data_IF_719663943070
#
_entry.id   IF_719663943070
#
_cell.length_a   1.000
_cell.length_b   1.000
_cell.length_c   1.000
_cell.angle_alpha   90.00
_cell.angle_beta   90.00
_cell.angle_gamma   90.00
#
_symmetry.space_group_name_H-M   'P 1'
#
loop_
_entity.id
_entity.type
_entity.pdbx_description
1 polymer ?
#
# COMPACT_ATOMS: atom_id res chain seq x y z
N UNK A 1 16.98 -6.24 20.75
CA UNK A 1 15.65 -7.39 19.82
C UNK A 1 16.18 -8.84 20.00
N UNK A 2 15.45 -9.42 20.47
CA UNK A 2 15.61 -11.41 20.59
C UNK A 2 15.12 -11.45 18.77
N UNK A 3 16.43 -12.12 18.73
CA UNK A 3 16.30 -12.31 17.23
C UNK A 3 14.99 -13.37 16.62
N UNK A 4 14.06 -13.31 15.87
CA UNK A 4 12.85 -13.79 15.17
C UNK A 4 13.40 -15.33 14.81
N UNK A 5 12.73 -16.34 15.54
CA UNK A 5 13.38 -17.77 15.44
C UNK A 5 12.72 -17.80 13.29
N UNK A 6 12.88 -18.99 12.94
CA UNK A 6 12.92 -19.33 11.54
C UNK A 6 11.67 -19.68 11.35
N UNK A 7 10.74 -20.52 12.10
CA UNK A 7 9.50 -20.57 11.88
C UNK A 7 8.82 -18.94 12.57
N UNK A 8 9.20 -18.36 13.16
CA UNK A 8 8.04 -17.04 13.26
C UNK A 8 8.19 -16.06 12.08
N UNK A 9 9.77 -16.19 11.42
CA UNK A 9 9.61 -15.05 9.82
C UNK A 9 8.99 -15.65 9.02
N UNK A 10 8.41 -17.25 8.93
CA UNK A 10 7.69 -17.67 7.66
C UNK A 10 6.56 -17.46 8.22
N UNK A 11 5.96 -17.30 9.56
CA UNK A 11 4.70 -17.20 9.55
C UNK A 11 4.54 -15.88 9.43
N UNK A 12 5.10 -14.56 9.74
CA UNK A 12 5.14 -13.59 9.16
C UNK A 12 4.94 -13.04 8.03
N UNK A 13 6.10 -13.98 7.06
CA UNK A 13 6.37 -13.53 5.40
C UNK A 13 4.78 -13.95 5.37
N UNK A 14 4.42 -15.44 5.47
CA UNK A 14 2.77 -15.61 5.14
C UNK A 14 1.73 -14.31 5.33
N UNK A 15 1.56 -14.45 6.42
CA UNK A 15 0.48 -13.12 6.87
C UNK A 15 0.51 -11.98 6.26
N UNK A 16 2.24 -11.58 6.23
CA UNK A 16 2.06 -10.19 5.64
C UNK A 16 1.71 -9.86 4.54
N UNK A 17 2.43 -10.83 3.77
CA UNK A 17 2.22 -11.16 2.36
C UNK A 17 0.67 -11.11 1.76
N UNK A 18 -0.01 -11.80 2.22
CA UNK A 18 -1.88 -12.52 2.52
C UNK A 18 -2.22 -10.77 2.71
N UNK A 19 -1.51 -10.22 3.97
CA UNK A 19 -2.30 -8.71 4.24
C UNK A 19 -2.20 -7.50 3.46
N UNK A 20 -0.96 -7.68 2.65
CA UNK A 20 -0.55 -6.69 0.90
C UNK A 20 -1.17 -7.16 -0.09
N UNK A 21 -1.73 -8.59 -0.06
CA UNK A 21 -2.47 -8.77 -1.44
C UNK A 21 -4.03 -8.38 -0.94
N UNK A 22 -4.72 -8.55 -0.16
CA UNK A 22 -5.78 -8.24 0.07
C UNK A 22 -6.10 -6.26 0.11
N UNK A 23 -5.21 -5.85 0.83
CA UNK A 23 -5.44 -4.41 0.72
C UNK A 23 -5.09 -3.77 -0.62
N UNK A 24 -3.70 -4.35 -0.96
CA UNK A 24 -4.08 -3.96 -2.58
C UNK A 24 -5.24 -4.26 -3.49
N UNK A 25 -5.61 -5.13 -3.81
CA UNK A 25 -6.75 -6.20 -4.37
C UNK A 25 -8.19 -5.09 -3.94
N UNK A 26 -8.25 -4.35 -2.55
CA UNK A 26 -9.32 -3.76 -2.09
C UNK A 26 -9.16 -2.37 -2.43
N UNK A 27 -7.85 -1.91 -2.33
CA UNK A 27 -7.03 -0.13 -3.30
C UNK A 27 -7.75 0.08 -4.14
N UNK A 28 -7.64 -1.48 -5.23
CA UNK A 28 -7.72 -1.32 -6.51
C UNK A 28 -9.14 -1.03 -7.36
N UNK A 29 -10.22 -2.23 -6.57
CA UNK A 29 -11.33 -1.98 -6.67
C UNK A 29 -12.44 -1.13 -6.47
N UNK A 30 -11.87 -0.44 -4.67
CA UNK A 30 -12.55 0.52 -4.64
C UNK A 30 -12.47 2.07 -4.92
N UNK A 31 -10.95 2.15 -5.43
CA UNK A 31 -10.70 3.47 -6.49
C UNK A 31 -11.27 3.98 -7.68
N UNK A 32 -12.28 2.23 -8.16
CA UNK A 32 -13.16 2.73 -9.15
C UNK A 32 -14.21 3.74 -8.57
N UNK A 33 -14.40 3.73 -7.52
CA UNK A 33 -15.80 3.71 -6.94
C UNK A 33 -15.75 5.62 -6.23
N UNK A 34 -15.79 6.69 -7.25
CA UNK A 34 -15.79 7.98 -6.39
C UNK A 34 -16.99 8.55 -5.60
N UNK A 35 -16.58 9.12 -4.33
CA UNK A 35 -17.35 10.16 -3.58
C UNK A 35 -17.39 11.69 -3.38
N UNK A 36 -18.13 12.06 -3.33
CA UNK A 36 -17.92 13.04 -2.71
C UNK A 36 -17.72 13.50 -1.41
N UNK A 37 -17.23 14.31 -0.90
CA UNK A 37 -17.06 14.85 0.76
C UNK A 37 -16.96 15.95 1.38
N UNK A 38 -17.42 16.40 1.68
CA UNK A 38 -17.76 18.52 2.10
C UNK A 38 -17.15 18.87 0.61
N UNK A 39 -18.00 18.46 -0.76
CA UNK A 39 -17.74 19.50 -1.88
C UNK A 39 -16.63 19.06 -2.51
N UNK A 40 -15.37 18.20 -1.96
CA UNK A 40 -14.62 17.51 -2.53
C UNK A 40 -14.21 16.36 -3.39
N UNK A 41 -14.01 15.83 -4.26
CA UNK A 41 -14.08 15.02 -5.08
C UNK A 41 -12.72 13.74 -4.58
N UNK A 42 -13.32 12.28 -4.46
CA UNK A 42 -12.12 11.44 -3.94
C UNK A 42 -12.79 10.43 -4.98
N UNK A 43 -11.89 9.21 -3.70
CA UNK A 43 -12.58 7.88 -4.16
C UNK A 43 -12.39 6.80 -2.60
N UNK A 44 -13.21 5.68 -2.56
CA UNK A 44 -13.68 4.82 -1.79
C UNK A 44 -11.85 4.27 -1.51
N UNK A 45 -11.25 4.06 -2.24
CA UNK A 45 -9.48 3.74 -2.14
C UNK A 45 -8.86 4.33 -1.39
N UNK A 46 -9.07 5.69 -1.38
CA UNK A 46 -8.50 6.65 -0.17
C UNK A 46 -8.06 6.46 1.60
N UNK A 47 -9.31 5.12 1.71
CA UNK A 47 -9.43 4.51 3.06
C UNK A 47 -8.82 3.30 3.26
N UNK A 48 -7.92 2.63 1.75
CA UNK A 48 -7.46 1.80 2.33
C UNK A 48 -5.77 1.88 2.01
N UNK A 49 -6.04 3.18 1.69
CA UNK A 49 -4.33 2.95 1.74
C UNK A 49 -3.43 2.78 2.88
N UNK A 50 -4.00 3.86 4.55
CA UNK A 50 -3.29 3.11 5.72
C UNK A 50 -2.69 2.10 5.88
N UNK A 51 -3.86 1.64 5.83
CA UNK A 51 -3.55 -0.15 5.67
C UNK A 51 -2.07 -0.93 4.81
N UNK A 52 -1.67 -0.13 3.97
CA UNK A 52 -0.81 -0.53 2.73
C UNK A 52 0.67 -0.20 3.27
N UNK A 53 0.31 1.28 4.04
CA UNK A 53 1.74 1.91 4.62
C UNK A 53 1.96 0.77 5.62
N UNK A 54 0.68 0.45 6.72
CA UNK A 54 0.81 -0.26 7.93
C UNK A 54 1.54 -1.68 7.70
N UNK A 55 1.53 -2.32 6.72
CA UNK A 55 1.72 -3.73 5.84
C UNK A 55 3.27 -3.26 5.39
N UNK A 56 3.52 -2.57 5.10
CA UNK A 56 4.60 -1.93 4.65
C UNK A 56 5.66 -2.11 5.66
N UNK A 57 5.73 -0.99 6.53
CA UNK A 57 5.95 -0.87 7.94
C UNK A 57 6.47 -1.98 8.65
N UNK A 58 5.41 -3.05 8.75
CA UNK A 58 5.66 -4.04 9.28
C UNK A 58 6.10 -4.80 9.14
N UNK A 59 6.10 -4.85 7.76
CA UNK A 59 7.48 -5.74 6.80
C UNK A 59 8.63 -4.82 6.51
N UNK A 60 8.83 -4.18 6.46
CA UNK A 60 10.15 -3.60 7.17
C UNK A 60 11.40 -3.48 8.33
N UNK A 61 10.18 -3.56 8.89
CA UNK A 61 10.68 -3.93 10.89
C UNK A 61 10.74 -5.34 10.77
N UNK A 62 10.35 -6.10 9.95
CA UNK A 62 10.83 -7.95 10.73
C UNK A 62 11.89 -7.96 9.21
N UNK A 63 11.47 -7.77 8.45
CA UNK A 63 12.56 -7.97 7.12
C UNK A 63 13.69 -7.49 7.04
N UNK A 64 13.75 -6.34 7.36
CA UNK A 64 14.57 -4.96 7.06
C UNK A 64 14.00 -4.46 5.70
N UNK A 65 14.96 -3.24 5.22
CA UNK A 65 14.15 -2.31 4.17
C UNK A 65 14.60 -3.73 2.88
N UNK A 66 15.42 -4.17 2.66
CA UNK A 66 15.99 -4.36 1.25
C UNK A 66 15.45 -5.80 1.11
N UNK A 67 15.12 -6.62 2.11
CA UNK A 67 13.94 -7.95 1.79
C UNK A 67 12.47 -7.27 2.02
N UNK A 68 11.75 -6.24 2.70
CA UNK A 68 10.84 -5.89 2.46
C UNK A 68 10.46 -5.83 0.97
N UNK A 69 10.98 -4.88 0.39
CA UNK A 69 10.88 -4.39 -1.16
C UNK A 69 11.33 -5.24 -1.55
N UNK A 70 11.45 -6.50 -2.08
CA UNK A 70 11.22 -7.61 -2.45
C UNK A 70 10.40 -8.70 -2.34
N UNK A 71 9.87 -8.54 -0.94
CA UNK A 71 8.46 -9.06 -0.87
C UNK A 71 7.59 -8.62 -1.22
N UNK A 72 7.06 -7.36 -1.17
CA UNK A 72 6.20 -6.47 -1.86
C UNK A 72 5.81 -6.39 -2.95
N UNK A 73 6.90 -6.23 -4.06
CA UNK A 73 7.28 -6.51 -5.07
C UNK A 73 6.66 -7.75 -5.38
N UNK A 74 7.38 -9.01 -4.78
CA UNK A 74 6.74 -9.89 -5.82
C UNK A 74 5.28 -10.60 -5.23
N UNK A 75 4.95 -9.94 -4.09
CA UNK A 75 2.88 -9.57 -3.66
C UNK A 75 2.05 -9.12 -4.81
N UNK A 76 2.91 -7.91 -5.06
CA UNK A 76 1.99 -7.13 -6.12
C UNK A 76 1.41 -7.56 -7.22
N UNK A 77 2.76 -8.77 -8.13
CA UNK A 77 2.01 -9.15 -9.15
C UNK A 77 0.76 -10.02 -9.02
N UNK A 78 0.80 -10.83 -8.46
CA UNK A 78 -0.20 -11.83 -7.91
C UNK A 78 -1.39 -10.99 -7.58
N UNK A 79 -1.19 -10.16 -6.98
CA UNK A 79 -2.30 -8.82 -6.41
C UNK A 79 -2.46 -8.57 -7.42
N UNK A 80 -1.79 -7.74 -8.56
CA UNK A 80 -2.60 -7.05 -9.68
C UNK A 80 -3.48 -8.05 -10.18
N UNK A 81 -2.85 -9.02 -10.76
CA UNK A 81 -3.82 -10.28 -11.28
C UNK A 81 -5.03 -10.34 -10.83
N UNK A 82 -5.48 -10.49 -9.56
CA UNK A 82 -6.60 -10.78 -8.76
C UNK A 82 -7.39 -9.89 -8.85
N UNK A 83 -6.56 -8.29 -8.80
CA UNK A 83 -7.51 -6.85 -8.70
C UNK A 83 -8.13 -6.75 -9.99
N UNK A 84 -7.30 -7.19 -11.08
CA UNK A 84 -8.16 -6.99 -12.10
C UNK A 84 -9.67 -7.89 -11.95
N UNK A 85 -9.24 -9.32 -11.75
CA UNK A 85 -10.50 -10.28 -12.27
C UNK A 85 -11.27 -9.69 -11.46
N UNK A 86 -11.06 -9.65 -10.03
CA UNK A 86 -12.23 -8.95 -8.68
C UNK A 86 -12.82 -7.46 -9.38
N UNK A 87 -12.16 -6.67 -9.74
CA UNK A 87 -12.43 -5.63 -10.28
C UNK A 87 -13.26 -5.51 -11.80
N UNK A 88 -13.19 -6.38 -12.36
CA UNK A 88 -14.12 -6.68 -13.71
C UNK A 88 -14.56 -7.57 -13.43
N UNK A 89 -15.16 -8.44 -12.32
CA UNK A 89 -16.54 -9.49 -11.79
C UNK A 89 -17.29 -8.40 -11.20
N UNK A 90 -16.54 -6.97 -9.82
CA UNK A 90 -17.49 -6.29 -9.42
C UNK A 90 -17.31 -4.91 -9.80
N UNK A 91 -17.09 -4.65 -11.24
CA UNK A 91 -16.62 -3.17 -12.11
C UNK A 91 -18.48 -2.46 -11.28
N UNK A 92 -17.64 -1.02 -10.49
CA UNK A 92 -18.43 0.10 -10.41
C UNK A 92 -19.48 -0.42 -9.67
N UNK A 93 -19.41 -1.58 -8.68
CA UNK A 93 -19.79 -1.57 -7.42
C UNK A 93 -20.70 -2.83 -7.85
N UNK A 94 -20.95 -3.50 -8.69
CA UNK A 94 -21.83 -4.46 -9.60
C UNK A 94 -21.87 -5.73 -10.35
N UNK A 95 -22.09 -6.55 -9.30
CA UNK A 95 -21.65 -8.02 -10.35
C UNK A 95 -21.77 -8.39 -11.42
N UNK A 96 -21.07 -8.53 -12.25
CA UNK A 96 -21.11 -8.36 -13.71
C UNK A 96 -21.35 -9.82 -14.34
N UNK A 97 -21.00 -10.89 -13.88
CA UNK A 97 -21.05 -12.36 -13.59
C UNK A 97 -19.51 -12.70 -14.19
N UNK A 98 -19.60 -13.72 -14.53
CA UNK A 98 -18.11 -14.73 -15.28
C UNK A 98 -18.32 -13.80 -16.22
N UNK A 99 -18.92 -13.72 -17.29
CA UNK A 99 -18.57 -13.73 -18.63
C UNK A 99 -18.30 -12.34 -18.81
N UNK A 100 -18.28 -11.46 -17.79
CA UNK A 100 -17.08 -10.42 -17.83
C UNK A 100 -15.90 -10.24 -17.97
N UNK A 101 -15.44 -11.42 -17.59
CA UNK A 101 -13.83 -12.13 -18.06
C UNK A 101 -13.64 -12.05 -19.38
N UNK A 102 -14.55 -12.72 -20.29
CA UNK A 102 -14.21 -13.00 -21.70
C UNK A 102 -13.85 -11.51 -22.61
N UNK A 103 -14.11 -10.48 -21.76
CA UNK A 103 -14.29 -8.74 -22.27
C UNK A 103 -13.03 -8.57 -21.65
N UNK A 104 -12.33 -7.50 -22.32
CA UNK A 104 -11.36 -7.06 -21.61
C UNK A 104 -11.35 -5.39 -21.46
N UNK A 105 -11.46 -5.41 -19.78
CA UNK A 105 -11.72 -4.63 -19.08
C UNK A 105 -10.43 -2.80 -19.14
N UNK A 106 -10.47 -2.07 -20.23
CA UNK A 106 -9.72 -1.43 -20.32
C UNK A 106 -9.47 -0.28 -19.10
N UNK A 107 -10.68 -0.01 -18.45
CA UNK A 107 -10.49 0.88 -17.58
C UNK A 107 -9.75 0.22 -16.12
N UNK A 108 -10.05 -1.06 -16.13
CA UNK A 108 -10.08 -1.91 -15.02
C UNK A 108 -7.93 -2.55 -14.68
N UNK A 109 -7.89 -2.94 -16.11
CA UNK A 109 -6.64 -2.99 -16.70
C UNK A 109 -5.67 -1.18 -16.71
N UNK A 110 -6.03 -0.51 -16.22
CA UNK A 110 -5.54 0.50 -16.45
C UNK A 110 -5.19 1.33 -15.15
N UNK A 111 -5.82 0.75 -14.04
CA UNK A 111 -5.95 0.64 -12.24
C UNK A 111 -4.99 0.07 -12.26
N UNK A 112 -4.90 -1.71 -12.58
CA UNK A 112 -4.32 -2.71 -11.97
C UNK A 112 -2.96 -1.89 -12.35
N UNK A 113 -2.37 -1.50 -13.33
CA UNK A 113 -1.09 -0.89 -14.58
C UNK A 113 -0.32 0.08 -13.47
N UNK A 114 -1.39 1.13 -13.25
CA UNK A 114 -0.95 2.52 -12.67
C UNK A 114 -0.33 2.09 -11.02
N UNK A 115 -1.47 0.90 -10.67
CA UNK A 115 -0.66 0.67 -9.13
C UNK A 115 0.60 0.49 -9.36
N UNK A 116 1.34 -0.79 -10.25
CA UNK A 116 2.08 -0.81 -10.21
C UNK A 116 3.29 -0.40 -10.56
N UNK A 117 3.28 0.90 -11.89
CA UNK A 117 4.07 1.89 -12.30
C UNK A 117 4.34 2.37 -11.12
N UNK A 118 3.50 3.14 -10.21
CA UNK A 118 3.36 4.11 -9.30
C UNK A 118 4.34 3.89 -8.34
N UNK A 119 4.04 2.73 -8.07
CA UNK A 119 4.84 1.78 -6.82
C UNK A 119 6.49 2.03 -7.12
N UNK A 120 6.43 1.64 -8.33
CA UNK A 120 7.70 1.69 -9.17
C UNK A 120 8.62 2.43 -8.96
N UNK A 121 7.87 3.88 -9.30
CA UNK A 121 7.97 4.91 -9.18
C UNK A 121 8.70 5.67 -8.04
N UNK A 122 7.75 5.49 -6.89
CA UNK A 122 7.64 5.80 -5.51
C UNK A 122 9.01 5.09 -5.52
N UNK A 123 9.10 3.88 -5.49
CA UNK A 123 10.18 3.35 -5.08
C UNK A 123 11.64 3.70 -6.05
N UNK A 124 11.73 4.09 -6.84
CA UNK A 124 13.10 4.78 -7.41
C UNK A 124 13.33 5.97 -7.07
N UNK A 125 12.13 7.01 -6.75
CA UNK A 125 12.43 8.42 -6.66
C UNK A 125 12.98 8.24 -4.79
N UNK A 126 12.16 7.58 -3.85
CA UNK A 126 12.38 7.09 -2.21
C UNK A 126 14.61 6.98 -2.12
N UNK A 127 14.19 5.97 -3.03
CA UNK A 127 16.32 5.68 -3.04
C UNK A 127 17.21 6.55 -3.78
N UNK A 128 16.19 7.34 -4.55
CA UNK A 128 17.20 8.70 -5.00
C UNK A 128 17.38 9.47 -4.03
N UNK A 129 15.92 9.96 -3.56
CA UNK A 129 15.86 11.23 -2.65
C UNK A 129 16.46 10.79 -1.53
N UNK A 130 16.67 9.97 -1.06
CA UNK A 130 17.53 9.45 0.14
C UNK A 130 18.71 9.08 0.21
N UNK A 131 18.86 8.71 -0.81
CA UNK A 131 21.00 9.02 -1.37
C UNK A 131 21.03 10.15 -1.16
N UNK A 132 20.47 11.09 -2.10
CA UNK A 132 21.01 12.26 -2.36
C UNK A 132 21.07 13.04 -1.13
N UNK A 133 20.01 13.06 -0.12
CA UNK A 133 19.88 13.71 0.79
C UNK A 133 20.77 13.28 1.81
N UNK A 134 20.76 11.78 1.72
CA UNK A 134 21.40 11.25 3.20
C UNK A 134 22.72 11.50 4.00
N UNK A 135 23.93 12.24 3.01
CA UNK A 135 24.60 13.57 3.22
C UNK A 135 24.92 14.54 4.09
N UNK A 136 23.59 14.71 4.29
CA UNK A 136 23.02 16.41 5.29
C UNK A 136 23.71 15.70 6.67
N UNK A 137 23.67 16.80 7.26
CA UNK A 137 24.20 16.87 8.66
C UNK A 137 22.73 16.71 9.33
N UNK A 138 21.44 16.58 8.92
CA UNK A 138 20.36 16.83 9.66
C UNK A 138 20.02 15.18 9.34
N UNK A 139 19.72 14.67 10.27
CA UNK A 139 19.19 12.73 10.23
C UNK A 139 18.15 12.52 9.68
N UNK A 140 17.39 13.64 9.88
CA UNK A 140 16.03 13.35 9.67
C UNK A 140 15.44 14.11 8.16
N UNK A 141 16.27 14.73 7.75
CA UNK A 141 15.91 15.99 6.67
C UNK A 141 15.80 14.67 5.40
N UNK A 142 16.98 13.57 5.20
CA UNK A 142 16.85 12.93 3.84
C UNK A 142 15.16 11.40 4.22
N UNK A 143 14.88 10.68 5.72
CA UNK A 143 13.74 10.00 5.24
C UNK A 143 12.34 10.95 5.04
N UNK A 144 12.47 12.24 6.07
CA UNK A 144 10.78 13.17 5.49
C UNK A 144 11.51 13.10 4.17
N UNK A 145 11.94 13.67 3.26
CA UNK A 145 11.53 14.15 2.13
C UNK A 145 11.55 13.25 1.72
N UNK A 146 12.51 11.97 1.13
CA UNK A 146 11.93 10.97 0.32
C UNK A 146 10.78 10.66 0.72
N UNK A 147 9.65 10.21 1.79
CA UNK A 147 8.67 9.60 2.06
C UNK A 147 7.46 10.83 1.68
N UNK A 148 8.10 12.15 1.70
CA UNK A 148 7.21 13.19 1.23
C UNK A 148 6.78 13.33 -0.56
N UNK A 149 8.25 13.11 -0.76
CA UNK A 149 8.14 13.09 -2.47
C UNK A 149 8.26 11.82 -3.15
N UNK A 150 8.32 10.58 -2.34
CA UNK A 150 7.75 9.16 -2.80
C UNK A 150 6.07 9.81 -2.98
N UNK A 151 5.21 9.62 -1.50
CA UNK A 151 4.46 9.80 -1.63
C UNK A 151 3.13 10.36 -2.39
N UNK A 152 3.36 11.97 -2.87
CA UNK A 152 2.77 12.83 -3.47
C UNK A 152 3.34 12.56 -5.21
N UNK A 153 4.80 11.87 -5.23
CA UNK A 153 4.76 11.26 -6.96
C UNK A 153 3.64 10.26 -6.97
N UNK A 154 4.32 9.16 -6.14
CA UNK A 154 3.39 8.28 -6.71
C UNK A 154 1.76 8.53 -6.57
N UNK A 155 1.10 9.23 -5.63
CA UNK A 155 -0.06 9.27 -6.12
C UNK A 155 -0.39 10.14 -7.74
N UNK A 156 0.17 11.43 -7.52
CA UNK A 156 0.03 11.56 -9.05
C UNK A 156 0.26 10.82 -9.66
N UNK A 157 1.19 10.12 -9.90
CA UNK A 157 1.70 9.00 -11.51
C UNK A 157 0.46 8.03 -11.18
N UNK A 158 -0.33 7.72 -10.03
CA UNK A 158 -1.13 6.51 -10.09
C UNK A 158 -2.31 7.10 -10.74
N UNK A 159 -2.61 8.09 -10.37
CA UNK A 159 -4.14 8.97 -10.57
C UNK A 159 -4.18 9.52 -12.04
N UNK A 160 -2.71 10.11 -12.48
CA UNK A 160 -2.62 10.39 -14.07
C UNK A 160 -3.07 8.88 -14.78
N UNK A 161 -2.10 8.07 -14.58
CA UNK A 161 -1.96 6.58 -15.42
C UNK A 161 -3.11 6.06 -15.22
N UNK A 162 -4.13 5.91 -13.87
CA UNK A 162 -5.46 5.33 -14.56
C UNK A 162 -6.60 6.46 -15.13
N UNK A 163 -6.52 7.33 -14.94
CA UNK A 163 -7.88 8.21 -15.15
C UNK A 163 -7.44 9.24 -16.30
N UNK A 164 -6.10 9.60 -16.17
CA UNK A 164 -6.23 11.11 -17.34
C UNK A 164 -6.64 10.20 -18.81
N UNK A 165 -7.29 11.30 -19.40
CA UNK A 165 -8.18 10.17 -20.79
C UNK A 165 -8.59 8.93 -20.40
N UNK A 166 -9.38 8.61 -19.39
CA UNK A 166 -9.97 7.53 -19.22
C UNK A 166 -11.08 7.36 -20.03
N UNK A 167 -11.86 5.81 -20.18
CA UNK A 167 -13.15 5.73 -20.52
C UNK A 167 -14.24 6.62 -20.03
N UNK A 168 -14.00 6.73 -18.43
CA UNK A 168 -15.10 7.11 -17.73
C UNK A 168 -14.71 8.62 -17.49
N UNK A 169 -15.88 9.47 -18.19
CA UNK A 169 -15.40 11.18 -18.19
C UNK A 169 -15.24 11.65 -16.83
N UNK A 170 -15.94 11.30 -16.01
CA UNK A 170 -15.76 12.01 -14.32
C UNK A 170 -14.59 12.08 -13.92
N UNK A 171 -14.20 10.84 -13.86
CA UNK A 171 -12.81 10.47 -13.76
C UNK A 171 -11.35 11.19 -13.90
N UNK A 172 -11.99 10.84 -15.55
CA UNK A 172 -10.90 11.96 -16.39
C UNK A 172 -11.10 13.38 -16.38
N UNK A 173 -12.10 13.73 -16.12
CA UNK A 173 -12.36 15.38 -15.64
C UNK A 173 -11.49 15.87 -14.53
N UNK A 174 -11.65 15.06 -13.51
CA UNK A 174 -11.56 15.52 -11.90
C UNK A 174 -10.25 14.83 -11.70
N UNK A 175 -9.75 13.96 -12.24
CA UNK A 175 -8.18 13.41 -11.83
C UNK A 175 -7.67 14.03 -10.72
N UNK A 176 -7.31 15.44 -11.15
CA UNK A 176 -5.94 15.71 -10.39
C UNK A 176 -6.36 16.26 -9.02
N UNK A 177 -7.63 16.79 -8.90
CA UNK A 177 -8.57 16.99 -8.37
C UNK A 177 -8.54 15.99 -6.64
N UNK A 178 -8.78 14.49 -7.73
CA UNK A 178 -8.83 13.75 -6.79
C UNK A 178 -7.95 12.99 -6.21
N UNK A 179 -6.77 13.51 -7.29
CA UNK A 179 -5.14 12.67 -6.61
C UNK A 179 -4.90 13.77 -5.39
N UNK A 180 -5.07 15.40 -5.26
CA UNK A 180 -4.82 16.42 -4.21
C UNK A 180 -5.59 15.68 -3.16
N UNK A 181 -6.90 15.61 -3.30
CA UNK A 181 -7.65 15.49 -2.24
C UNK A 181 -6.85 13.36 -1.39
N UNK A 182 -7.23 12.79 -1.98
CA UNK A 182 -6.35 11.68 -1.93
C UNK A 182 -5.14 11.45 -1.33
N UNK A 183 -4.35 12.43 -1.91
CA UNK A 183 -3.13 12.66 -1.16
C UNK A 183 -3.11 13.42 0.26
N UNK A 184 -3.72 14.24 0.31
CA UNK A 184 -4.29 15.24 1.33
C UNK A 184 -4.74 14.42 2.82
N UNK A 185 -5.85 13.01 2.03
CA UNK A 185 -6.81 12.06 3.34
C UNK A 185 -5.62 11.61 3.63
N UNK A 186 -4.36 10.90 2.83
CA UNK A 186 -3.82 9.88 3.25
C UNK A 186 -2.77 10.34 4.25
N UNK A 187 -2.53 11.78 4.44
CA UNK A 187 -1.25 11.93 5.01
C UNK A 187 -2.26 12.58 6.06
N UNK A 188 -3.37 12.85 6.14
CA UNK A 188 -4.54 13.06 7.37
C UNK A 188 -4.76 11.52 8.21
N UNK A 189 -4.98 11.47 7.55
CA UNK A 189 -5.02 9.53 8.36
C UNK A 189 -4.08 9.08 8.52
N UNK A 190 -2.85 9.18 8.18
CA UNK A 190 -1.78 8.95 8.61
C UNK A 190 -1.34 9.50 9.84
N UNK A 191 -1.30 10.66 9.89
CA UNK A 191 -1.19 11.31 11.42
C UNK A 191 -2.10 10.60 12.59
N UNK A 192 -3.38 10.90 12.41
CA UNK A 192 -4.26 11.10 13.38
C UNK A 192 -4.49 9.19 13.47
N UNK A 193 -4.40 8.46 12.80
CA UNK A 193 -4.94 7.16 12.75
C UNK A 193 -3.56 6.08 13.04
N UNK A 194 -2.84 6.23 12.31
CA UNK A 194 -1.88 5.47 11.87
C UNK A 194 -0.79 5.25 13.07
N UNK A 195 0.31 6.56 13.58
CA UNK A 195 0.72 6.76 13.91
C UNK A 195 0.27 6.05 15.33
N UNK A 196 -0.86 6.48 16.62
CA UNK A 196 -1.33 6.04 17.69
C UNK A 196 -1.40 4.64 17.28
N UNK A 197 -2.15 3.94 16.41
CA UNK A 197 -2.77 2.66 15.90
C UNK A 197 -0.92 1.82 16.28
N UNK A 198 -0.68 2.17 15.43
CA UNK A 198 1.02 1.70 14.97
C UNK A 198 2.07 1.33 16.79
N UNK A 199 1.52 2.52 17.05
CA UNK A 199 2.52 2.25 18.68
C UNK A 199 1.94 1.06 19.58
N UNK A 200 0.63 1.27 19.49
CA UNK A 200 -0.09 -0.24 20.03
C UNK A 200 0.48 -1.14 19.34
N UNK A 201 0.23 -1.62 18.18
CA UNK A 201 0.41 -2.98 17.24
C UNK A 201 1.48 -3.33 17.17
N UNK A 202 2.75 -2.82 17.63
CA UNK A 202 4.15 -2.72 17.98
C UNK A 202 3.84 -3.53 18.87
N UNK A 203 3.51 -2.94 19.92
CA UNK A 203 3.45 -3.56 20.90
C UNK A 203 2.94 -4.60 21.55
N UNK A 204 1.81 -4.95 20.87
CA UNK A 204 0.91 -6.17 20.93
C UNK A 204 1.83 -6.86 20.45
N UNK A 205 2.43 -6.86 19.22
CA UNK A 205 3.18 -7.68 18.43
C UNK A 205 4.57 -7.88 18.98
N UNK A 206 5.16 -7.38 20.15
CA UNK A 206 6.43 -7.15 20.67
C UNK A 206 6.08 -8.37 22.03
N UNK A 207 4.79 -8.19 23.09
CA UNK A 207 4.44 -8.71 24.08
C UNK A 207 4.16 -10.43 23.45
N UNK A 208 3.68 -10.66 21.90
CA UNK A 208 3.12 -11.84 21.71
C UNK A 208 4.43 -12.71 21.12
N UNK A 209 5.27 -11.93 21.07
CA UNK A 209 6.76 -12.52 21.00
C UNK A 209 7.34 -12.50 22.18
N UNK A 210 7.64 -11.90 22.95
CA UNK A 210 8.12 -12.24 24.18
C UNK A 210 7.54 -13.35 25.03
N UNK A 211 6.25 -13.14 25.38
CA UNK A 211 5.56 -14.41 26.24
C UNK A 211 6.04 -16.00 24.87
N UNK A 212 6.06 -15.84 24.06
CA UNK A 212 6.43 -17.14 23.36
C UNK A 212 8.24 -17.40 23.35
N UNK A 213 9.03 -16.99 24.33
CA UNK A 213 10.25 -16.79 24.13
C UNK A 213 10.28 -17.73 25.57
N UNK A 214 9.59 -17.25 26.36
CA UNK A 214 9.51 -17.89 28.16
C UNK A 214 9.15 -18.93 27.99
N UNK A 215 8.69 -19.96 27.42
CA UNK A 215 7.87 -21.18 27.03
C UNK A 215 8.46 -22.39 26.72
N UNK A 216 9.88 -21.90 26.83
CA UNK A 216 11.05 -23.06 26.55
C UNK A 216 11.96 -23.32 27.63
N UNK A 217 11.68 -24.66 28.13
CA UNK A 217 12.19 -24.80 29.84
C UNK A 217 13.37 -25.39 28.82
N UNK A 218 14.74 -25.01 29.32
CA UNK A 218 15.97 -25.51 28.88
C UNK A 218 15.89 -27.02 29.70
N UNK A 219 16.56 -27.61 28.64
CA UNK A 219 16.87 -29.45 28.94
C UNK A 219 17.37 -28.75 30.61
N UNK A 220 17.12 -29.68 31.95
CA UNK A 220 17.88 -30.15 32.40
C UNK A 220 18.97 -30.88 32.59
N UNK A 221 20.06 -30.47 32.78
CA UNK A 221 21.32 -31.02 32.40
C UNK A 221 21.61 -32.31 33.13
#
# INVERSE_FOLDING_TARGET
MTPFTQSQRIKALFWLSLFHLLVIISSNYLVQLPITIFGFHTTWGAFSFPFIFLATDLTVRIFGALLARRIIFAVMIPALLVSYVVSSLFYMGAWQGFAALANFNLFVARIAAASFMAYALGQILDVHVFNRLRQNRRWWLAPTASTLFGNISDTLAFFFIAFWRSPDAFMAEHWMEIALVDYCFKVLISIIFFLPMYGVLLNMLLKKLADKSEISPLPAS
#
